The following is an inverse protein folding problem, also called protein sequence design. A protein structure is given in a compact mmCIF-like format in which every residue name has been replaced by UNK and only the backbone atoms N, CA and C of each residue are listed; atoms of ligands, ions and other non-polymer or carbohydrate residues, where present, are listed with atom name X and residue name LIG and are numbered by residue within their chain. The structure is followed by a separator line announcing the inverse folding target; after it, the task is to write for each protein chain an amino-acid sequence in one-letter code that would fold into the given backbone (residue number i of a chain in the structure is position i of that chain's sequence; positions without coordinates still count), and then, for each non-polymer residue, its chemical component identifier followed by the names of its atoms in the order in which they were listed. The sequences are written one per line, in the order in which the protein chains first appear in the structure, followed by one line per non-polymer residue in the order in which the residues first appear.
data_IF_829177751573
#
_entry.id   IF_829177751573
#
_cell.length_a   1.000
_cell.length_b   1.000
_cell.length_c   1.000
_cell.angle_alpha   90.00
_cell.angle_beta   90.00
_cell.angle_gamma   90.00
#
_symmetry.space_group_name_H-M   'P 1'
#
loop_
_entity.id
_entity.type
_entity.pdbx_description
1 polymer ?
#
# COMPACT_ATOMS: atom_id res chain seq x y z
N UNK A 1 -22.22 1.08 -16.96
CA UNK A 1 -20.65 1.97 -16.33
C UNK A 1 -19.68 1.47 -15.99
N UNK A 2 -18.57 1.01 -16.43
CA UNK A 2 -17.61 -0.40 -17.01
C UNK A 2 -16.97 -0.96 -15.26
N UNK A 3 -17.51 -2.13 -14.70
CA UNK A 3 -16.69 -3.04 -14.20
C UNK A 3 -15.69 -3.53 -14.51
N UNK A 4 -14.38 -2.72 -14.45
CA UNK A 4 -13.36 -2.74 -14.58
C UNK A 4 -12.88 -4.04 -13.79
N UNK A 5 -13.41 -5.26 -13.43
CA UNK A 5 -13.21 -7.00 -12.94
C UNK A 5 -12.20 -7.38 -13.14
N UNK A 6 -10.49 -7.72 -12.51
CA UNK A 6 -9.66 -8.40 -12.91
C UNK A 6 -9.81 -9.88 -13.08
N UNK A 7 -8.99 -10.33 -14.30
CA UNK A 7 -9.57 -11.39 -14.58
C UNK A 7 -9.19 -12.78 -13.88
N UNK A 8 -9.67 -13.54 -13.33
CA UNK A 8 -9.63 -15.16 -12.91
C UNK A 8 -7.86 -15.36 -12.83
N UNK A 9 -7.44 -15.45 -13.59
CA UNK A 9 -6.10 -15.51 -13.67
C UNK A 9 -5.11 -14.18 -12.77
N UNK A 10 -5.80 -12.70 -12.53
CA UNK A 10 -4.96 -12.37 -12.19
C UNK A 10 -5.65 -12.39 -10.63
N UNK A 11 -6.63 -12.66 -10.38
CA UNK A 11 -7.62 -13.10 -8.98
C UNK A 11 -6.41 -14.14 -8.07
N UNK A 12 -5.37 -14.63 -8.69
CA UNK A 12 -4.91 -15.91 -8.18
C UNK A 12 -3.71 -15.30 -7.66
N UNK A 13 -3.11 -14.04 -8.12
CA UNK A 13 -1.71 -13.65 -8.08
C UNK A 13 -2.01 -12.19 -7.28
N UNK A 14 -2.98 -12.52 -6.71
CA UNK A 14 -3.37 -10.67 -5.44
C UNK A 14 -2.72 -11.86 -4.14
N UNK A 15 -1.86 -11.45 -3.86
CA UNK A 15 -0.59 -11.51 -2.80
C UNK A 15 -1.98 -10.83 -1.74
N UNK A 16 -2.55 -11.10 -0.72
CA UNK A 16 -2.67 -10.05 0.35
C UNK A 16 -1.53 -9.32 0.94
N UNK A 17 -2.11 -8.05 0.56
CA UNK A 17 -0.40 -7.23 1.22
C UNK A 17 -0.14 -7.29 2.83
N UNK A 18 -0.90 -8.19 3.90
CA UNK A 18 -1.01 -8.61 4.60
C UNK A 18 -0.06 -9.32 4.73
N UNK A 19 -0.28 -10.96 4.20
CA UNK A 19 0.03 -11.72 3.47
C UNK A 19 2.17 -11.35 3.16
N UNK A 20 2.47 -10.35 2.29
CA UNK A 20 3.93 -10.04 1.93
C UNK A 20 4.08 -9.31 3.03
N UNK A 21 3.08 -8.61 4.01
CA UNK A 21 3.88 -7.90 4.85
C UNK A 21 4.66 -9.16 5.81
N UNK A 22 4.30 -10.25 6.20
CA UNK A 22 4.35 -11.08 6.87
C UNK A 22 5.22 -11.50 6.58
N UNK A 23 5.77 -12.37 5.36
CA UNK A 23 6.77 -12.86 4.41
C UNK A 23 7.86 -11.83 4.60
N UNK A 24 8.24 -11.03 4.51
CA UNK A 24 8.50 -9.88 4.46
C UNK A 24 9.44 -9.59 5.75
N UNK A 25 8.43 -9.80 6.90
CA UNK A 25 8.68 -9.36 8.07
C UNK A 25 9.84 -10.59 8.60
N UNK A 26 9.13 -11.89 7.73
CA UNK A 26 9.68 -13.15 8.76
C UNK A 26 11.08 -13.57 7.59
N UNK A 27 11.47 -12.72 6.86
CA UNK A 27 12.68 -12.76 5.84
C UNK A 27 13.39 -11.96 6.77
N UNK A 28 12.95 -11.13 6.86
CA UNK A 28 13.87 -9.54 7.77
C UNK A 28 14.48 -10.65 9.27
N UNK A 29 13.52 -11.15 9.60
CA UNK A 29 13.96 -11.73 11.08
C UNK A 29 15.20 -13.39 10.66
N UNK A 30 14.96 -13.43 9.65
CA UNK A 30 16.11 -14.63 9.17
C UNK A 30 17.38 -14.00 8.63
N UNK A 31 17.12 -12.83 8.15
CA UNK A 31 18.89 -11.88 7.49
C UNK A 31 19.04 -11.04 8.62
N UNK A 32 18.87 -10.82 9.79
CA UNK A 32 18.73 -9.59 10.38
C UNK A 32 20.21 -9.37 10.96
N UNK A 33 21.05 -10.42 10.50
CA UNK A 33 22.93 -10.28 10.69
C UNK A 33 23.34 -9.79 9.51
N UNK A 34 22.46 -9.56 8.45
CA UNK A 34 23.11 -9.44 7.08
C UNK A 34 22.71 -7.57 7.03
N UNK A 35 23.77 -6.76 7.66
CA UNK A 35 23.00 -5.53 7.50
C UNK A 35 22.31 -4.61 5.93
N UNK A 36 23.05 -5.23 5.18
CA UNK A 36 22.59 -4.99 3.69
C UNK A 36 21.36 -5.31 3.14
N UNK A 37 20.86 -6.78 4.11
CA UNK A 37 19.80 -7.28 3.74
C UNK A 37 18.77 -7.18 4.39
N UNK A 38 19.17 -6.50 5.98
CA UNK A 38 17.93 -5.88 6.99
C UNK A 38 17.95 -4.45 6.09
N UNK A 39 18.69 -3.91 5.87
CA UNK A 39 18.25 -2.16 5.05
C UNK A 39 16.75 -2.44 4.03
N UNK A 40 17.51 -3.18 3.13
CA UNK A 40 16.75 -3.17 1.75
C UNK A 40 15.56 -4.35 2.42
N UNK A 41 15.15 -5.13 2.85
CA UNK A 41 14.07 -5.38 3.46
C UNK A 41 12.98 -4.59 4.50
N UNK A 42 13.78 -3.57 5.13
CA UNK A 42 12.80 -2.37 6.26
C UNK A 42 12.52 -1.75 4.76
N UNK A 43 13.35 -0.97 3.61
CA UNK A 43 12.71 -0.30 2.45
C UNK A 43 11.32 -1.03 1.74
N UNK A 44 11.72 -1.97 1.49
CA UNK A 44 10.62 -2.76 0.66
C UNK A 44 9.18 -2.98 1.52
N UNK A 45 9.52 -3.36 3.06
CA UNK A 45 8.24 -3.48 4.16
C UNK A 45 7.72 -2.07 3.67
N UNK A 46 8.08 -0.63 3.79
CA UNK A 46 7.85 0.28 3.77
C UNK A 46 7.07 0.48 2.49
N UNK A 47 8.01 0.61 1.75
CA UNK A 47 6.70 0.45 -0.03
C UNK A 47 6.01 -0.32 -0.17
N UNK A 48 5.64 -1.62 -0.13
CA UNK A 48 4.80 -2.21 -0.02
C UNK A 48 3.49 -1.49 1.53
N UNK A 49 4.22 -1.03 2.47
CA UNK A 49 3.18 -0.68 3.71
C UNK A 49 2.49 0.98 2.82
N UNK A 50 2.87 1.31 1.91
CA UNK A 50 2.64 2.89 0.93
C UNK A 50 1.96 1.96 -0.21
N UNK A 51 1.54 1.26 -0.27
CA UNK A 51 1.07 0.88 -1.93
C UNK A 51 -0.76 1.17 -1.36
N UNK A 52 -1.13 1.32 -0.10
CA UNK A 52 -2.69 0.71 0.36
C UNK A 52 -2.55 2.63 0.94
N UNK A 53 -2.24 3.57 0.86
CA UNK A 53 -2.79 4.68 1.45
C UNK A 53 -3.71 5.19 -0.17
N UNK A 54 -5.21 5.39 0.21
CA UNK A 54 -5.70 5.89 -0.44
C UNK A 54 -5.50 7.31 -0.62
N UNK A 55 -5.32 7.85 -1.14
CA UNK A 55 -4.91 9.11 -1.64
C UNK A 55 -6.34 10.20 -1.33
N UNK A 56 -6.78 9.88 0.22
CA UNK A 56 -8.02 11.05 0.76
C UNK A 56 -7.71 12.36 0.13
N UNK A 57 -7.72 13.01 -1.27
CA UNK A 57 -7.80 14.27 -1.38
C UNK A 57 -8.83 14.66 -0.71
N UNK A 58 -8.47 15.45 0.41
CA UNK A 58 -9.35 16.45 0.70
C UNK A 58 -9.65 17.45 -0.17
N UNK A 59 -11.07 17.25 -0.91
CA UNK A 59 -11.79 18.30 -1.47
C UNK A 59 -11.38 19.50 -0.53
N UNK A 60 -10.66 20.55 -1.29
CA UNK A 60 -10.62 21.91 -1.14
C UNK A 60 -11.62 22.62 -1.19
N UNK A 61 -12.51 22.32 0.39
CA UNK A 61 -13.81 23.29 0.44
C UNK A 61 -12.88 24.58 0.26
N UNK A 62 -13.55 24.83 -1.22
CA UNK A 62 -13.50 26.35 -1.85
C UNK A 62 -14.70 27.20 -1.13
N UNK A 63 -13.75 27.47 0.58
CA UNK A 63 -14.79 28.69 0.99
C UNK A 63 -14.29 29.93 -0.21
N UNK A 64 -15.61 29.88 -0.29
CA UNK A 64 -16.00 31.76 -0.39
C UNK A 64 -17.26 31.62 -1.30
N UNK A 65 -18.49 31.87 -0.71
CA UNK A 65 -19.53 32.59 -0.99
C UNK A 65 -20.39 32.71 -0.16
N UNK A 66 -21.21 33.85 0.45
CA UNK A 66 -21.59 34.43 1.89
C UNK A 66 -22.76 34.18 1.20
N UNK A 67 -23.90 33.26 2.27
CA UNK A 67 -25.44 32.99 1.70
C UNK A 67 -25.90 34.18 2.31
N UNK A 68 -26.74 34.53 1.34
CA UNK A 68 -27.81 36.15 1.15
C UNK A 68 -29.32 35.52 1.84
N UNK A 69 -29.33 35.57 3.10
CA UNK A 69 -30.64 35.22 3.26
C UNK A 69 -32.01 36.23 3.25
#
# INVERSE_FOLDING_TARGET
MDAMGFCEHCEGQRFDRAEVLRVLRATRKTLRKHRRADEALRVAIEAVRALETPHMERLHETFDEPIVH
#
